data_IF_833605400586
#
_entry.id   IF_833605400586
#
_cell.length_a   1.000
_cell.length_b   1.000
_cell.length_c   1.000
_cell.angle_alpha   90.00
_cell.angle_beta   90.00
_cell.angle_gamma   90.00
#
_symmetry.space_group_name_H-M   'P 1'
#
loop_
_entity.id
_entity.type
_entity.pdbx_description
1 polymer ?
#
# COMPACT_ATOMS: atom_id res chain seq x y z
N UNK A 1 -3.15 -13.15 -8.80
CA UNK A 1 -3.05 -13.36 -7.76
C UNK A 1 -4.10 -14.15 -6.86
N UNK A 2 -4.29 -14.91 -5.66
CA UNK A 2 -4.61 -14.85 -4.84
C UNK A 2 -5.87 -14.65 -3.60
N UNK A 3 -7.23 -13.73 -3.60
CA UNK A 3 -7.24 -12.98 -2.61
C UNK A 3 -7.90 -13.77 -1.67
N UNK A 4 -7.96 -13.32 -0.27
CA UNK A 4 -8.69 -14.00 1.26
C UNK A 4 -10.07 -13.29 0.61
N UNK A 5 -10.98 -14.56 1.13
CA UNK A 5 -12.25 -13.36 1.49
C UNK A 5 -12.87 -12.27 1.71
N UNK A 6 -12.32 -11.86 3.01
CA UNK A 6 -11.55 -10.31 3.46
C UNK A 6 -11.60 -9.56 2.64
N UNK A 7 -10.09 -9.73 2.15
CA UNK A 7 -9.94 -8.36 0.60
C UNK A 7 -10.73 -8.43 -0.03
N UNK A 8 -11.37 -9.55 -0.41
CA UNK A 8 -12.77 -9.37 -1.79
C UNK A 8 -13.47 -8.46 -1.23
N UNK A 9 -14.19 -8.70 -0.16
CA UNK A 9 -15.20 -8.20 1.03
C UNK A 9 -14.56 -6.55 0.78
N UNK A 10 -13.80 -6.06 1.40
CA UNK A 10 -13.07 -5.02 1.66
C UNK A 10 -12.72 -4.08 0.05
N UNK A 11 -12.89 -4.89 -1.17
CA UNK A 11 -12.80 -4.25 -2.03
C UNK A 11 -14.68 -4.08 -2.66
N UNK A 12 -15.16 -4.88 -2.75
CA UNK A 12 -16.71 -5.10 -2.92
C UNK A 12 -17.54 -3.86 -2.29
N UNK A 13 -17.25 -3.78 -1.19
CA UNK A 13 -17.68 -2.32 0.11
C UNK A 13 -17.49 -1.20 -0.32
N UNK A 14 -16.19 -1.18 -0.95
CA UNK A 14 -15.78 -0.04 -0.98
C UNK A 14 -16.60 1.05 -1.61
N UNK A 15 -16.99 2.31 -1.34
CA UNK A 15 -17.20 3.37 -2.10
C UNK A 15 -16.19 4.05 -3.26
N UNK A 16 -15.18 3.42 -2.99
CA UNK A 16 -14.31 3.90 -4.16
C UNK A 16 -13.41 2.31 -5.11
N UNK A 17 -14.26 1.34 -4.97
CA UNK A 17 -13.99 0.11 -5.91
C UNK A 17 -13.22 0.23 -7.14
N UNK A 18 -13.89 1.01 -8.03
CA UNK A 18 -12.63 1.33 -9.07
C UNK A 18 -11.30 1.78 -9.01
N UNK A 19 -11.13 2.70 -8.08
CA UNK A 19 -9.87 3.57 -8.13
C UNK A 19 -9.25 2.12 -7.51
N UNK A 20 -9.42 1.63 -6.23
CA UNK A 20 -9.16 0.86 -5.19
C UNK A 20 -8.50 -0.80 -6.13
N UNK A 21 -9.49 -0.96 -7.09
CA UNK A 21 -9.10 -2.05 -8.08
C UNK A 21 -8.11 -1.39 -9.16
N UNK A 22 -8.00 -0.79 -9.30
CA UNK A 22 -6.88 0.23 -10.66
C UNK A 22 -5.35 -0.22 -9.45
N UNK A 23 -5.76 0.62 -8.39
CA UNK A 23 -4.68 0.65 -7.63
C UNK A 23 -4.01 -0.53 -6.89
N UNK A 24 -5.04 -1.73 -6.61
CA UNK A 24 -4.48 -2.90 -6.27
C UNK A 24 -3.09 -3.67 -7.28
N UNK A 25 -4.32 -3.52 -8.78
CA UNK A 25 -3.41 -3.85 -9.63
C UNK A 25 -2.23 -3.18 -10.10
N UNK A 26 -1.92 -2.22 -10.20
CA UNK A 26 -0.55 -1.32 -10.33
C UNK A 26 0.13 -1.72 -8.85
N UNK A 27 -0.07 -2.20 -7.65
CA UNK A 27 1.03 -2.38 -6.86
C UNK A 27 1.63 -3.78 -6.74
N UNK A 28 0.21 -4.80 -7.68
CA UNK A 28 1.08 -5.78 -8.02
C UNK A 28 1.94 -5.76 -9.30
N UNK A 29 1.90 -5.45 -10.27
CA UNK A 29 2.88 -5.13 -11.20
C UNK A 29 4.02 -4.42 -10.28
N UNK A 30 3.89 -3.64 -9.19
CA UNK A 30 5.51 -2.81 -8.67
C UNK A 30 5.71 -4.18 -8.10
N UNK A 31 5.14 -4.80 -7.40
CA UNK A 31 5.64 -6.05 -5.84
C UNK A 31 6.18 -7.28 -7.14
N UNK A 32 5.99 -7.62 -8.44
CA UNK A 32 6.61 -8.51 -8.95
C UNK A 32 7.63 -7.93 -9.75
N UNK A 33 7.84 -6.26 -10.42
CA UNK A 33 9.06 -6.09 -10.58
C UNK A 33 10.11 -6.09 -9.24
N UNK A 34 9.71 -5.96 -8.21
CA UNK A 34 10.84 -6.37 -7.13
C UNK A 34 11.19 -7.47 -6.79
N UNK A 35 10.14 -8.35 -7.23
CA UNK A 35 10.20 -9.89 -6.96
C UNK A 35 9.13 -9.82 -5.41
N UNK A 36 8.59 -9.25 -4.70
CA UNK A 36 8.03 -9.11 -3.54
C UNK A 36 6.88 -10.10 -3.76
N UNK A 37 6.26 -10.64 -2.57
CA UNK A 37 5.07 -11.56 -2.59
C UNK A 37 4.77 -11.81 -1.22
N UNK A 38 3.86 -10.58 -1.44
CA UNK A 38 2.90 -10.47 -0.05
C UNK A 38 2.01 -12.17 0.49
N UNK A 39 1.83 -12.60 1.38
CA UNK A 39 1.00 -13.67 1.68
C UNK A 39 -0.50 -13.27 1.83
N UNK A 40 -1.55 -13.90 1.53
CA UNK A 40 -3.03 -13.42 1.71
C UNK A 40 -3.28 -12.26 2.60
N UNK A 41 -2.98 -12.62 3.75
CA UNK A 41 -2.94 -11.91 4.97
C UNK A 41 -2.67 -10.41 5.36
N UNK A 42 -1.19 -10.42 4.35
CA UNK A 42 -0.68 -9.37 4.12
C UNK A 42 -1.18 -8.42 2.76
N UNK A 43 -1.40 -9.26 1.81
CA UNK A 43 -2.78 -8.26 0.93
C UNK A 43 -3.78 -7.97 1.18
N UNK A 44 -4.17 -8.50 2.47
CA UNK A 44 -5.72 -8.22 2.98
C UNK A 44 -5.19 -6.88 3.72
N UNK A 45 -4.84 -6.40 4.73
CA UNK A 45 -4.10 -5.38 5.37
C UNK A 45 -3.62 -4.24 4.91
N UNK A 46 -2.75 -4.45 3.08
CA UNK A 46 -2.36 -3.49 2.88
C UNK A 46 -3.39 -2.90 1.84
N UNK A 47 -4.49 -3.76 1.25
CA UNK A 47 -5.39 -3.25 0.50
C UNK A 47 -6.47 -2.72 1.32
N UNK A 48 -7.06 -3.03 3.04
CA UNK A 48 -7.20 -1.88 3.70
C UNK A 48 -6.46 -0.55 3.63
N UNK A 49 -5.32 -0.71 4.03
CA UNK A 49 -4.86 0.55 3.98
C UNK A 49 -5.14 1.19 2.48
N UNK A 50 -4.52 0.52 1.32
CA UNK A 50 -5.19 1.65 0.23
C UNK A 50 -6.48 2.01 -0.12
N UNK A 51 -7.31 1.52 0.44
CA UNK A 51 -8.63 2.02 0.50
C UNK A 51 -8.85 3.09 1.34
N UNK A 52 -8.01 3.10 2.56
CA UNK A 52 -8.32 4.46 3.54
C UNK A 52 -7.44 5.51 3.03
N UNK A 53 -6.16 5.16 2.09
CA UNK A 53 -5.43 6.40 1.58
C UNK A 53 -6.22 6.94 0.58
N UNK A 54 -7.39 6.25 -0.59
CA UNK A 54 -7.75 6.93 -1.37
C UNK A 54 -9.17 7.18 -0.46
N UNK A 55 -9.33 7.19 0.48
CA UNK A 55 -10.83 7.87 1.38
C UNK A 55 -10.17 9.38 1.83
N UNK A 56 -8.97 9.27 2.23
CA UNK A 56 -8.25 10.39 2.61
C UNK A 56 -8.02 11.41 1.60
N UNK A 57 -7.59 10.64 0.39
CA UNK A 57 -7.27 11.46 -0.54
C UNK A 57 -8.57 12.19 -1.27
N UNK A 58 -9.37 11.39 -1.46
CA UNK A 58 -10.58 12.44 -1.71
C UNK A 58 -11.59 13.26 -1.11
N UNK A 59 -11.55 13.16 0.53
CA UNK A 59 -12.12 13.93 1.68
C UNK A 59 -10.80 14.80 1.99
N UNK A 60 -9.93 14.91 1.54
CA UNK A 60 -8.68 15.93 1.17
C UNK A 60 -8.43 15.49 3.18
N UNK A 61 -8.81 14.81 3.48
CA UNK A 61 -8.09 14.99 4.52
C UNK A 61 -6.22 14.02 4.86
N UNK A 62 -5.09 14.94 5.74
CA UNK A 62 -4.67 14.44 6.09
C UNK A 62 -3.98 13.61 7.21
N UNK A 63 -3.08 12.69 7.03
CA UNK A 63 -2.64 11.63 8.16
C UNK A 63 -1.35 12.64 8.91
N UNK A 64 -1.38 12.67 10.85
CA UNK A 64 -0.90 13.56 10.94
C UNK A 64 0.86 12.89 10.95
N UNK A 65 1.62 13.89 10.25
CA UNK A 65 2.79 14.05 9.78
C UNK A 65 3.97 12.90 10.83
N UNK A 66 4.79 11.77 10.04
CA UNK A 66 5.66 10.86 10.64
C UNK A 66 6.70 11.34 10.95
N UNK A 67 8.03 11.06 12.10
CA UNK A 67 9.17 11.47 11.86
C UNK A 67 9.77 10.20 10.67
N UNK A 68 10.95 10.54 9.98
CA UNK A 68 11.23 9.88 8.73
C UNK A 68 12.40 9.16 9.09
N UNK A 69 12.82 9.56 10.40
CA UNK A 69 14.21 8.87 11.16
C UNK A 69 13.68 7.13 11.77
N UNK A 70 12.23 7.29 11.61
CA UNK A 70 11.92 6.26 12.30
C UNK A 70 11.24 5.30 11.47
N UNK A 71 12.01 5.33 9.56
CA UNK A 71 12.11 4.56 8.74
C UNK A 71 13.22 4.52 8.33
N UNK A 72 14.15 4.64 8.73
CA UNK A 72 15.46 4.80 8.32
C UNK A 72 16.43 3.28 8.09
N UNK A 73 15.44 2.23 8.82
CA UNK A 73 15.53 0.66 8.28
C UNK A 73 15.04 0.42 7.00
N UNK A 74 14.29 1.18 6.57
CA UNK A 74 13.45 0.56 5.75
C UNK A 74 13.98 0.89 4.14
N UNK A 75 13.89 -0.50 3.49
CA UNK A 75 14.97 -0.02 2.26
C UNK A 75 14.37 0.73 1.15
N UNK A 76 15.10 1.47 0.84
CA UNK A 76 14.87 1.66 -0.64
C UNK A 76 13.93 1.07 -2.07
N UNK A 77 13.99 -0.21 -1.83
CA UNK A 77 12.95 -0.68 -3.01
C UNK A 77 11.39 -0.52 -2.25
N UNK A 78 11.38 -0.73 -1.26
CA UNK A 78 9.76 -0.43 -0.05
C UNK A 78 9.37 0.50 -0.42
N UNK A 79 10.31 2.14 -0.05
CA UNK A 79 10.10 3.32 -0.11
C UNK A 79 10.07 3.91 -1.54
N UNK A 80 10.76 3.27 -2.37
CA UNK A 80 10.35 3.58 -3.76
C UNK A 80 8.76 3.36 -4.47
N UNK A 81 8.11 1.60 -4.20
CA UNK A 81 6.64 1.74 -4.53
C UNK A 81 6.07 2.69 -3.47
N UNK A 82 6.20 2.69 -2.30
CA UNK A 82 5.36 3.65 -1.84
C UNK A 82 5.20 5.03 -2.25
N UNK A 83 6.02 5.91 -2.34
CA UNK A 83 6.50 6.58 -3.07
C UNK A 83 5.60 6.87 -4.74
N UNK A 84 5.42 5.36 -5.31
CA UNK A 84 5.07 6.13 -6.32
C UNK A 84 3.55 5.43 -6.17
N UNK A 85 3.27 4.84 -5.60
CA UNK A 85 1.56 4.93 -5.27
C UNK A 85 1.41 6.11 -4.17
N UNK A 86 1.59 6.64 -3.74
CA UNK A 86 1.11 7.86 -3.12
C UNK A 86 1.10 9.03 -4.01
N UNK A 87 2.29 8.88 -5.17
CA UNK A 87 1.93 9.89 -6.22
C UNK A 87 1.06 9.47 -7.17
N UNK A 88 0.58 8.56 -7.55
CA UNK A 88 -0.28 7.88 -8.09
C UNK A 88 -1.57 8.13 -7.73
N UNK A 89 -2.30 7.58 -6.14
CA UNK A 89 -3.62 8.38 -5.82
C UNK A 89 -3.09 9.83 -5.57
N UNK A 90 -2.41 10.73 -5.23
CA UNK A 90 -2.63 11.87 -5.41
C UNK A 90 -3.22 12.50 -4.25
N UNK A 91 -2.92 13.88 -4.46
CA UNK A 91 -3.46 14.75 -2.93
C UNK A 91 -3.40 13.85 -1.58
N UNK A 92 -2.31 13.71 -1.65
CA UNK A 92 -2.07 13.29 -0.37
C UNK A 92 -0.96 13.71 0.36
N UNK A 93 -0.34 14.03 1.73
CA UNK A 93 0.86 14.06 2.14
C UNK A 93 2.18 12.95 1.71
N UNK A 94 3.22 13.39 0.93
CA UNK A 94 4.35 12.65 1.02
C UNK A 94 4.80 11.63 1.74
N UNK A 95 4.15 12.00 3.32
CA UNK A 95 4.77 11.29 4.87
C UNK A 95 4.18 10.22 4.67
N UNK A 96 2.74 9.52 3.97
CA UNK A 96 1.96 8.33 3.83
C UNK A 96 2.73 7.41 3.10
N UNK A 97 3.27 7.68 2.29
CA UNK A 97 4.89 6.74 1.94
C UNK A 97 5.31 5.77 2.93
N UNK A 98 5.96 6.69 4.18
CA UNK A 98 6.43 5.87 5.03
C UNK A 98 6.10 4.56 5.67
N UNK A 99 4.26 5.05 6.13
CA UNK A 99 3.85 3.99 6.72
C UNK A 99 3.43 2.86 5.86
N UNK A 100 2.54 3.50 4.52
CA UNK A 100 2.82 1.95 3.32
C UNK A 100 3.89 1.42 3.43
N UNK A 101 5.83 1.96 3.26
CA UNK A 101 6.51 1.28 3.48
C UNK A 101 6.70 0.08 4.11
N UNK A 102 6.38 -0.05 5.15
CA UNK A 102 6.07 -1.38 6.18
C UNK A 102 5.09 -2.27 5.46
N UNK A 103 4.62 -2.33 4.82
CA UNK A 103 3.78 -3.14 3.94
C UNK A 103 5.01 -3.86 3.14
N UNK A 104 5.99 -3.45 2.12
CA UNK A 104 6.37 -4.00 1.27
C UNK A 104 7.53 -4.47 1.95
N UNK A 105 8.23 -3.48 3.23
CA UNK A 105 9.25 -4.60 3.82
C UNK A 105 9.02 -5.74 4.33
N UNK A 106 7.77 -5.53 5.07
CA UNK A 106 7.30 -6.57 5.49
C UNK A 106 7.34 -7.80 4.52
N UNK A 107 6.69 -7.83 3.50
CA UNK A 107 6.43 -8.67 2.30
C UNK A 107 7.42 -9.24 1.60
N UNK A 108 8.66 -8.07 1.54
CA UNK A 108 10.08 -8.35 1.21
C UNK A 108 10.89 -9.67 1.76
N UNK A 109 10.66 -9.29 3.47
CA UNK A 109 11.22 -10.47 4.07
C UNK A 109 10.49 -11.96 3.84
N UNK A 110 9.14 -11.89 3.62
CA UNK A 110 9.14 -12.99 3.24
C UNK A 110 9.96 -13.96 2.35
N UNK A 111 10.24 -13.34 1.41
CA UNK A 111 11.50 -13.85 0.16
C UNK A 111 12.53 -14.43 1.09
N UNK A 112 13.18 -14.17 1.90
CA UNK A 112 14.55 -14.35 3.01
C UNK A 112 13.90 -15.54 3.82
N UNK A 113 12.96 -16.60 3.37
CA UNK A 113 12.77 -17.42 4.27
C UNK A 113 13.26 -18.80 3.45
#
# INVERSE_FOLDING_TARGET
MKLHEEAEKIITESSNQSDLKELINKVAVLLEEQTICPTELQWTILINHLNEMIKRSKAGEQMSGVDPEMFAEVSEEALKISNEVVQHIGNLPQDEMYVLSIHFETAKQNAAV
#
